data_IF_500318583617
#
_entry.id   IF_500318583617
#
_cell.length_a   1.000
_cell.length_b   1.000
_cell.length_c   1.000
_cell.angle_alpha   90.00
_cell.angle_beta   90.00
_cell.angle_gamma   90.00
#
_symmetry.space_group_name_H-M   'P 1'
#
loop_
_entity.id
_entity.type
_entity.pdbx_description
1 polymer ?
#
# COMPACT_ATOMS: atom_id res chain seq x y z
N UNK A 1 16.94 -1.16 4.83
CA UNK A 1 16.83 0.06 5.32
C UNK A 1 16.15 0.20 6.79
N UNK A 2 16.88 0.76 7.75
CA UNK A 2 15.91 0.14 9.24
C UNK A 2 14.74 1.35 9.16
N UNK A 3 14.10 1.01 10.08
CA UNK A 3 12.40 1.79 9.79
C UNK A 3 12.78 3.49 10.23
N UNK A 4 13.47 3.67 11.09
CA UNK A 4 14.37 5.31 10.95
C UNK A 4 14.86 6.12 9.85
N UNK A 5 15.69 5.21 9.07
CA UNK A 5 16.33 5.51 7.62
C UNK A 5 15.03 5.46 6.65
N UNK A 6 14.16 4.58 6.98
CA UNK A 6 12.99 4.46 5.73
C UNK A 6 11.83 6.28 6.05
N UNK A 7 11.53 6.34 7.20
CA UNK A 7 11.59 7.51 7.58
C UNK A 7 11.97 9.02 6.76
N UNK A 8 13.60 9.06 7.32
CA UNK A 8 13.63 9.93 6.66
C UNK A 8 14.33 10.28 5.47
N UNK A 9 14.13 9.27 4.57
CA UNK A 9 13.70 8.98 3.20
C UNK A 9 12.87 9.41 2.71
N UNK A 10 11.55 9.26 3.42
CA UNK A 10 10.39 9.50 2.68
C UNK A 10 9.90 10.62 3.03
N UNK A 11 10.17 11.44 4.26
CA UNK A 11 10.18 12.67 4.84
C UNK A 11 11.00 13.43 3.59
N UNK A 12 12.02 13.19 3.15
CA UNK A 12 13.14 14.00 2.14
C UNK A 12 12.49 14.21 0.86
N UNK A 13 11.83 13.13 0.50
CA UNK A 13 11.21 12.86 -0.84
C UNK A 13 9.67 13.84 -0.64
N UNK A 14 8.77 13.72 0.65
CA UNK A 14 7.72 14.40 0.67
C UNK A 14 8.37 15.77 0.82
N UNK A 15 9.22 16.52 1.11
CA UNK A 15 9.39 17.57 1.25
C UNK A 15 10.10 18.36 -0.24
N UNK A 16 10.79 17.28 -1.21
CA UNK A 16 11.10 17.74 -1.95
C UNK A 16 10.04 17.79 -3.30
N UNK A 17 9.24 16.73 -3.41
CA UNK A 17 8.28 16.31 -4.43
C UNK A 17 7.40 15.18 -4.58
N UNK A 18 6.73 15.81 -3.21
CA UNK A 18 5.68 14.50 -2.38
C UNK A 18 4.82 14.23 -3.70
N UNK A 19 3.97 14.59 -4.61
CA UNK A 19 3.17 13.96 -6.25
C UNK A 19 3.78 13.20 -6.78
N UNK A 20 5.25 13.30 -7.18
CA UNK A 20 5.72 12.47 -8.17
C UNK A 20 6.10 11.61 -7.45
N UNK A 21 7.05 11.61 -5.94
CA UNK A 21 7.06 10.11 -5.16
C UNK A 21 6.16 9.49 -4.85
N UNK A 22 4.72 9.98 -4.62
CA UNK A 22 4.08 9.32 -4.91
C UNK A 22 3.40 8.02 -5.99
N UNK A 23 3.33 9.07 -6.95
CA UNK A 23 3.05 8.67 -8.33
C UNK A 23 3.99 8.97 -9.10
N UNK A 24 5.15 7.58 -9.47
CA UNK A 24 6.19 8.08 -9.89
C UNK A 24 5.46 8.50 -11.72
N UNK A 25 6.00 9.59 -12.69
CA UNK A 25 6.03 9.89 -13.67
C UNK A 25 6.89 10.51 -14.31
N UNK A 26 7.90 10.83 -15.52
CA UNK A 26 8.91 11.31 -15.77
C UNK A 26 8.77 12.53 -15.88
N UNK A 27 7.74 12.89 -16.56
CA UNK A 27 6.77 14.34 -16.70
C UNK A 27 6.38 14.92 -16.19
N UNK A 28 6.27 14.34 -14.94
CA UNK A 28 5.32 15.35 -13.68
C UNK A 28 6.68 15.41 -12.34
N UNK A 29 7.81 15.10 -12.94
CA UNK A 29 8.99 15.18 -11.78
C UNK A 29 9.11 17.00 -11.27
N UNK A 30 9.71 17.41 -10.73
CA UNK A 30 10.04 19.12 -10.28
C UNK A 30 8.46 19.58 -9.56
N UNK A 31 7.66 19.10 -8.95
CA UNK A 31 6.59 19.65 -8.72
C UNK A 31 5.78 20.25 -10.06
N UNK A 32 5.30 18.92 -10.65
CA UNK A 32 4.74 19.12 -12.49
C UNK A 32 2.84 18.70 -11.98
N UNK A 33 2.74 17.66 -10.86
CA UNK A 33 1.81 17.84 -11.11
C UNK A 33 0.31 18.57 -10.67
N UNK A 34 -0.60 18.56 -11.47
CA UNK A 34 -1.63 19.28 -10.56
C UNK A 34 -2.34 18.43 -9.71
N UNK A 35 -2.16 19.23 -8.83
CA UNK A 35 -2.94 18.84 -7.56
C UNK A 35 -4.59 17.90 -7.66
N UNK A 36 -5.38 18.86 -8.26
CA UNK A 36 -6.71 18.10 -8.54
C UNK A 36 -6.34 17.04 -9.67
N UNK A 37 -5.65 16.79 -10.56
CA UNK A 37 -4.84 15.54 -11.29
C UNK A 37 -5.02 14.49 -10.93
N UNK A 38 -3.98 14.34 -9.82
CA UNK A 38 -3.41 13.45 -8.86
C UNK A 38 -5.00 13.03 -8.34
N UNK A 39 -4.96 13.41 -7.06
CA UNK A 39 -6.36 12.98 -6.83
C UNK A 39 -7.76 12.31 -7.53
N UNK A 40 -7.69 12.95 -8.24
CA UNK A 40 -8.48 11.89 -9.85
C UNK A 40 -7.85 10.96 -10.15
N UNK A 41 -6.93 10.75 -10.70
CA UNK A 41 -6.03 9.28 -10.45
C UNK A 41 -6.50 8.43 -9.06
N UNK A 42 -6.28 9.15 -8.01
CA UNK A 42 -6.74 8.17 -6.64
C UNK A 42 -8.65 7.77 -6.86
N UNK A 43 -9.45 8.77 -7.03
CA UNK A 43 -10.57 8.27 -7.69
C UNK A 43 -10.88 6.85 -8.54
N UNK A 44 -10.24 7.11 -9.81
CA UNK A 44 -10.35 5.87 -10.98
C UNK A 44 -9.40 4.60 -9.65
N UNK A 45 -8.48 4.67 -9.33
CA UNK A 45 -7.97 3.64 -8.92
C UNK A 45 -8.89 3.00 -7.82
N UNK A 46 -9.84 3.73 -6.52
CA UNK A 46 -10.80 3.01 -5.34
C UNK A 46 -11.35 2.75 -6.85
N UNK A 47 -12.17 3.26 -7.82
CA UNK A 47 -13.45 2.92 -8.21
C UNK A 47 -13.37 1.01 -9.13
N UNK A 48 -11.50 0.81 -9.69
CA UNK A 48 -11.39 -0.11 -9.87
C UNK A 48 -11.40 -1.25 -9.08
N UNK A 49 -10.48 -0.96 -7.50
CA UNK A 49 -10.30 -1.77 -6.63
C UNK A 49 -11.71 -1.87 -6.05
N UNK A 50 -13.11 -1.31 -5.78
CA UNK A 50 -14.51 -1.13 -5.31
C UNK A 50 -14.88 -2.23 -6.81
N UNK A 51 -14.87 -2.14 -8.07
CA UNK A 51 -15.33 -3.25 -8.82
C UNK A 51 -14.68 -4.65 -8.68
N UNK A 52 -13.48 -4.27 -8.17
CA UNK A 52 -12.93 -6.02 -7.87
C UNK A 52 -13.48 -6.57 -6.85
N UNK A 53 -13.69 -5.75 -5.89
CA UNK A 53 -13.98 -6.45 -4.90
C UNK A 53 -15.42 -6.86 -4.79
N UNK A 54 -15.82 -6.54 -5.66
CA UNK A 54 -17.99 -6.93 -5.71
C UNK A 54 -18.14 -8.48 -6.71
N UNK A 55 -16.70 -8.01 -8.16
CA UNK A 55 -16.70 -9.02 -8.65
C UNK A 55 -15.80 -10.44 -7.97
N UNK A 56 -15.43 -10.27 -6.32
CA UNK A 56 -14.90 -11.56 -5.67
C UNK A 56 -15.94 -11.74 -4.95
N UNK A 57 -16.42 -10.80 -4.44
CA UNK A 57 -18.35 -11.54 -3.83
C UNK A 57 -19.15 -12.26 -4.74
N UNK A 58 -19.29 -11.61 -5.80
CA UNK A 58 -20.09 -12.77 -6.84
C UNK A 58 -19.70 -13.90 -6.69
N UNK A 59 -18.58 -13.94 -7.08
CA UNK A 59 -17.79 -15.32 -7.33
C UNK A 59 -17.75 -16.96 -6.24
N UNK A 60 -17.79 -16.00 -5.23
CA UNK A 60 -16.95 -16.33 -3.73
C UNK A 60 -18.61 -16.52 -2.85
N UNK A 61 -19.34 -16.24 -3.02
CA UNK A 61 -20.72 -15.98 -2.11
C UNK A 61 -20.40 -15.64 -1.14
N UNK A 62 -19.05 -15.27 -0.86
CA UNK A 62 -18.35 -14.53 0.26
C UNK A 62 -18.70 -12.75 0.58
N UNK A 63 -19.43 -11.93 0.88
CA UNK A 63 -19.59 -10.66 1.51
C UNK A 63 -18.26 -10.09 1.90
N UNK A 64 -17.55 -9.63 0.26
CA UNK A 64 -16.30 -9.04 1.07
C UNK A 64 -16.24 -7.55 0.21
N UNK A 65 -16.43 -6.56 1.22
CA UNK A 65 -16.28 -6.12 2.81
C UNK A 65 -18.08 -6.52 3.27
N UNK A 66 -18.20 -6.61 4.53
CA UNK A 66 -19.32 -7.29 4.76
C UNK A 66 -19.85 -6.02 5.01
N UNK A 67 -19.25 -4.81 5.37
CA UNK A 67 -20.23 -3.61 5.30
C UNK A 67 -18.72 -2.39 4.98
N UNK A 68 -19.23 -1.28 4.52
CA UNK A 68 -18.63 -0.03 4.33
C UNK A 68 -18.52 0.85 5.41
N UNK A 69 -18.07 0.54 6.38
CA UNK A 69 -17.95 1.33 7.74
C UNK A 69 -16.42 1.99 7.56
N UNK A 70 -15.53 1.39 7.81
CA UNK A 70 -14.35 1.81 8.10
C UNK A 70 -13.24 0.95 7.50
N UNK A 71 -12.26 1.82 6.52
CA UNK A 71 -11.11 1.53 5.79
C UNK A 71 -10.16 1.98 6.59
N UNK A 72 -8.71 1.29 5.93
CA UNK A 72 -6.98 1.92 6.23
C UNK A 72 -6.59 1.89 5.46
N UNK A 73 -5.79 3.01 4.46
CA UNK A 73 -5.33 3.39 3.92
C UNK A 73 -3.98 3.50 4.29
N UNK A 74 -3.18 2.23 3.99
CA UNK A 74 -1.91 2.02 4.81
C UNK A 74 -0.81 2.59 3.79
N UNK A 75 0.23 3.96 4.05
CA UNK A 75 1.13 4.10 3.21
C UNK A 75 0.75 5.53 2.51
N UNK A 76 -0.76 6.31 2.91
CA UNK A 76 -1.38 7.21 2.62
C UNK A 76 -0.59 8.04 1.58
N UNK A 77 0.53 8.60 2.19
CA UNK A 77 1.44 9.60 1.36
C UNK A 77 0.22 11.12 1.79
N UNK A 78 0.27 11.89 0.46
CA UNK A 78 -0.75 12.92 1.10
C UNK A 78 -2.18 13.09 0.85
N UNK A 79 -2.65 11.42 1.00
CA UNK A 79 -3.98 11.14 1.17
C UNK A 79 -5.04 11.27 0.00
N UNK A 80 -4.02 10.84 -0.75
CA UNK A 80 -4.74 10.67 -2.49
C UNK A 80 -5.91 9.50 -2.41
N UNK A 81 -5.64 8.32 -1.78
CA UNK A 81 -6.04 6.99 -2.06
C UNK A 81 -7.80 7.12 -0.64
N UNK A 82 -6.83 8.09 0.26
CA UNK A 82 -7.51 7.63 1.17
C UNK A 82 -9.00 8.82 1.29
N UNK A 83 -9.05 9.79 0.60
CA UNK A 83 -10.07 11.17 0.27
C UNK A 83 -10.78 10.17 -0.31
N UNK A 84 -10.21 9.21 -1.63
CA UNK A 84 -11.13 8.77 -2.99
C UNK A 84 -12.21 7.60 -2.11
N UNK A 85 -11.31 6.65 -1.09
CA UNK A 85 -12.11 5.65 -0.13
C UNK A 85 -13.28 6.45 0.53
N UNK A 86 -12.78 7.69 1.19
CA UNK A 86 -13.94 8.29 1.70
C UNK A 86 -15.66 8.47 0.77
N UNK A 87 -15.67 7.96 -0.79
CA UNK A 87 -16.36 8.10 -1.39
C UNK A 87 -17.44 6.57 -1.49
N UNK A 88 -16.50 5.50 -0.37
CA UNK A 88 -17.23 4.11 -0.39
C UNK A 88 -17.77 4.02 1.60
N UNK A 89 -17.15 4.38 2.29
CA UNK A 89 -16.53 4.20 3.37
C UNK A 89 -17.26 5.33 4.43
N UNK A 90 -17.67 4.60 5.56
CA UNK A 90 -18.01 6.14 6.90
C UNK A 90 -16.95 6.59 7.41
N UNK A 91 -15.67 5.86 7.36
CA UNK A 91 -14.65 6.75 7.90
C UNK A 91 -13.41 6.02 7.45
N UNK A 92 -12.40 6.53 7.60
CA UNK A 92 -11.24 6.27 6.40
C UNK A 92 -9.73 6.96 7.53
N UNK A 93 -9.29 6.07 8.05
CA UNK A 93 -7.80 6.38 8.31
C UNK A 93 -6.82 6.28 7.15
N UNK A 94 -5.62 7.28 7.39
CA UNK A 94 -4.66 7.15 6.17
C UNK A 94 -3.72 7.38 7.32
N UNK A 95 -2.39 6.34 7.26
CA UNK A 95 -1.61 6.12 8.23
C UNK A 95 0.36 5.90 7.21
N UNK A 96 0.89 6.82 7.44
CA UNK A 96 2.01 7.29 7.00
C UNK A 96 3.34 7.23 7.95
N UNK A 97 4.63 6.76 7.46
CA UNK A 97 5.96 7.08 8.12
C UNK A 97 6.32 8.33 8.45
N UNK A 98 6.25 9.13 7.36
CA UNK A 98 6.76 10.40 7.05
C UNK A 98 6.09 11.65 7.20
N UNK A 99 6.26 12.21 8.24
CA UNK A 99 5.64 13.93 8.71
C UNK A 99 5.53 14.61 8.00
N UNK A 100 5.89 14.91 6.92
CA UNK A 100 5.61 15.64 6.13
C UNK A 100 4.90 15.89 4.97
N UNK A 101 4.35 14.12 4.45
CA UNK A 101 3.36 13.34 4.22
C UNK A 101 1.80 13.58 4.96
N UNK A 102 1.87 13.14 6.04
CA UNK A 102 0.87 13.52 6.75
C UNK A 102 0.24 14.98 7.00
N UNK A 103 1.45 15.92 7.18
CA UNK A 103 0.91 17.87 7.33
C UNK A 103 0.11 17.88 5.68
N UNK A 104 1.13 17.48 4.42
CA UNK A 104 0.46 17.26 3.41
C UNK A 104 -0.88 16.49 3.62
N UNK A 105 -1.06 15.44 3.73
CA UNK A 105 -2.59 15.34 3.79
C UNK A 105 -3.71 15.92 4.21
N UNK A 106 -3.08 16.16 5.72
CA UNK A 106 -4.11 17.46 6.52
C UNK A 106 -4.48 18.18 5.87
N UNK A 107 -3.64 19.28 4.83
CA UNK A 107 -3.71 20.08 4.57
C UNK A 107 -4.26 20.28 2.93
N UNK A 108 -4.42 19.27 2.65
CA UNK A 108 -5.24 18.58 1.04
C UNK A 108 -6.32 18.02 1.53
N UNK A 109 -6.97 17.96 2.64
CA UNK A 109 -8.14 16.78 3.64
C UNK A 109 -9.21 17.84 3.00
N UNK A 110 -10.29 17.18 2.06
CA UNK A 110 -11.30 17.91 1.68
C UNK A 110 -12.89 17.12 2.70
N UNK A 111 -12.17 16.20 3.42
CA UNK A 111 -13.64 14.85 3.91
C UNK A 111 -13.23 14.93 5.28
N UNK A 112 -12.67 15.67 6.01
CA UNK A 112 -12.80 16.32 7.36
C UNK A 112 -14.63 16.00 8.00
N UNK A 113 -14.61 15.07 8.90
CA UNK A 113 -14.07 14.54 10.13
C UNK A 113 -13.60 12.99 9.23
N UNK A 114 -14.50 12.67 7.89
CA UNK A 114 -14.69 11.50 7.60
C UNK A 114 -13.06 11.04 7.31
N UNK A 115 -12.13 11.61 6.61
CA UNK A 115 -10.86 11.00 6.53
C UNK A 115 -9.63 11.86 8.22
N UNK A 116 -9.08 10.77 8.30
CA UNK A 116 -8.12 11.37 9.59
C UNK A 116 -6.90 10.63 8.92
N UNK A 117 -5.69 11.57 9.74
CA UNK A 117 -4.32 11.02 9.27
C UNK A 117 -3.26 10.79 10.45
N UNK A 118 -2.82 9.49 10.25
CA UNK A 118 -2.04 8.83 11.75
C UNK A 118 -0.30 9.11 10.87
N UNK A 119 0.38 9.71 12.09
CA UNK A 119 1.83 9.37 11.94
C UNK A 119 2.12 7.91 12.54
N UNK A 120 2.55 7.09 11.71
CA UNK A 120 3.33 5.69 12.37
C UNK A 120 4.76 5.49 12.25
N UNK A 121 5.85 5.97 13.20
CA UNK A 121 6.67 5.28 13.29
C UNK A 121 7.33 4.27 13.14
N UNK A 122 6.39 3.18 13.62
CA UNK A 122 6.36 2.01 14.36
C UNK A 122 6.80 0.68 13.17
N UNK A 123 6.93 -0.21 13.15
CA UNK A 123 6.78 -1.56 12.45
C UNK A 123 5.69 -2.31 12.60
N UNK A 124 4.77 -1.92 13.58
CA UNK A 124 3.43 -2.03 13.88
C UNK A 124 1.93 -1.29 13.69
N UNK A 125 0.91 -2.07 13.72
CA UNK A 125 -0.24 -0.87 13.70
C UNK A 125 -0.84 -0.68 15.49
N UNK A 126 0.04 -0.97 16.38
CA UNK A 126 -1.10 -0.89 17.59
C UNK A 126 -1.36 0.50 17.78
N UNK A 127 -1.27 1.55 17.32
CA UNK A 127 -2.14 2.79 17.25
C UNK A 127 -3.71 2.55 16.62
N UNK A 128 -4.03 1.04 16.23
CA UNK A 128 -5.29 0.72 15.75
C UNK A 128 -5.63 -0.51 16.37
N UNK A 129 -6.61 -0.67 17.33
CA UNK A 129 -7.57 -1.74 17.72
C UNK A 129 -7.60 -3.24 16.94
N UNK A 130 -7.42 -4.26 17.61
CA UNK A 130 -8.20 -5.40 16.80
C UNK A 130 -9.46 -5.44 16.08
N UNK A 131 -9.55 -5.76 14.97
CA UNK A 131 -11.02 -5.77 14.40
C UNK A 131 -11.56 -4.30 13.97
N UNK A 132 -10.62 -3.60 13.65
CA UNK A 132 -11.14 -2.11 13.93
C UNK A 132 -11.84 -1.61 12.16
N UNK A 133 -10.91 -2.47 11.10
CA UNK A 133 -11.06 -2.04 9.67
C UNK A 133 -12.24 -3.16 9.42
N UNK A 134 -13.09 -2.68 8.10
CA UNK A 134 -13.87 -3.64 7.04
C UNK A 134 -12.85 -3.73 5.56
N UNK A 135 -11.87 -2.83 5.47
CA UNK A 135 -10.72 -2.92 4.27
C UNK A 135 -9.60 -2.22 4.96
N UNK A 136 -8.36 -2.86 4.58
CA UNK A 136 -6.86 -2.44 5.01
C UNK A 136 -6.80 -2.44 2.95
N UNK A 137 -6.16 -1.39 2.66
CA UNK A 137 -5.59 -1.25 1.50
C UNK A 137 -4.59 -0.69 1.44
N UNK A 138 -3.58 -1.21 0.69
CA UNK A 138 -2.00 -0.74 0.30
C UNK A 138 -1.90 -0.90 -1.15
N UNK A 139 -1.31 0.21 -1.66
CA UNK A 139 -0.73 -0.19 -3.14
C UNK A 139 0.95 1.02 -2.91
N UNK A 140 1.59 0.54 -3.97
CA UNK A 140 2.71 1.01 -4.17
C UNK A 140 3.93 1.21 -2.86
N UNK A 141 3.86 0.73 -1.73
CA UNK A 141 3.87 0.87 -0.52
C UNK A 141 5.06 -0.07 -0.04
N UNK A 142 4.57 -1.43 0.29
CA UNK A 142 4.80 -2.82 0.70
C UNK A 142 7.02 -3.06 0.07
N UNK A 143 6.70 -2.72 -1.14
CA UNK A 143 7.94 -2.57 -1.84
C UNK A 143 9.01 -1.79 -1.69
N UNK A 144 8.45 -1.01 -1.12
CA UNK A 144 9.40 -0.27 -0.62
C UNK A 144 9.94 -0.07 1.19
N UNK A 145 9.63 -1.49 1.95
CA UNK A 145 9.82 -1.75 3.32
C UNK A 145 10.80 -3.07 3.07
N UNK A 146 11.57 -3.08 3.85
CA UNK A 146 12.61 -4.75 3.64
C UNK A 146 11.42 -5.83 3.99
N UNK A 147 11.04 -6.90 3.98
CA UNK A 147 10.34 -8.11 3.90
C UNK A 147 10.35 -8.44 5.13
N UNK A 148 11.27 -8.05 6.46
CA UNK A 148 11.09 -8.55 8.01
C UNK A 148 10.25 -7.26 8.74
N UNK A 149 9.76 -6.43 8.04
CA UNK A 149 8.93 -5.57 8.60
C UNK A 149 7.77 -5.09 7.53
N UNK A 150 7.45 -5.82 6.42
CA UNK A 150 6.39 -6.18 5.28
C UNK A 150 5.98 -7.49 6.65
N UNK A 151 6.68 -8.25 6.98
CA UNK A 151 5.92 -10.10 7.37
C UNK A 151 5.42 -9.06 8.60
N UNK A 152 5.46 -8.33 9.42
CA UNK A 152 5.06 -7.80 10.47
C UNK A 152 3.40 -7.17 10.31
N UNK A 153 3.53 -6.16 9.04
CA UNK A 153 2.71 -5.50 8.85
C UNK A 153 1.75 -6.03 8.32
N UNK A 154 1.84 -7.29 7.60
CA UNK A 154 0.72 -8.37 7.40
C UNK A 154 0.01 -9.01 7.66
N UNK A 155 0.77 -9.18 9.00
CA UNK A 155 -0.01 -9.77 10.10
C UNK A 155 -0.62 -8.80 10.92
N UNK A 156 0.06 -7.67 11.27
CA UNK A 156 -0.87 -6.81 11.79
C UNK A 156 -2.43 -6.27 11.08
N UNK A 157 -2.10 -6.23 9.54
CA UNK A 157 -3.56 -5.93 8.37
C UNK A 157 -4.67 -7.38 8.77
N UNK A 158 -3.75 -8.57 9.51
CA UNK A 158 -4.85 -8.97 9.80
C UNK A 158 -5.63 -9.15 11.39
N UNK A 159 -4.81 -8.42 11.78
CA UNK A 159 -4.78 -8.51 13.45
C UNK A 159 -6.19 -7.15 13.81
N UNK A 160 -6.04 -6.03 13.02
CA UNK A 160 -6.71 -5.05 12.64
C UNK A 160 -7.82 -5.24 11.71
N UNK A 161 -8.31 -5.70 11.15
CA UNK A 161 -9.53 -6.03 9.86
C UNK A 161 -10.47 -7.15 10.96
N UNK A 162 -11.67 -6.28 11.19
CA UNK A 162 -12.60 -6.91 11.26
C UNK A 162 -12.85 -8.52 10.76
N UNK A 163 -13.36 -9.15 11.70
CA UNK A 163 -14.18 -10.81 10.73
C UNK A 163 -15.03 -10.88 9.49
N UNK A 164 -14.73 -11.24 8.10
CA UNK A 164 -15.47 -10.63 7.32
C UNK A 164 -14.84 -9.53 6.53
N UNK A 165 -13.79 -8.53 6.93
CA UNK A 165 -13.61 -7.81 6.26
C UNK A 165 -12.05 -8.25 5.12
N UNK A 166 -11.64 -7.37 4.47
CA UNK A 166 -11.01 -7.93 3.27
C UNK A 166 -9.58 -6.59 3.33
N UNK A 167 -8.08 -7.52 3.48
CA UNK A 167 -7.04 -6.47 3.17
C UNK A 167 -6.77 -6.74 1.82
N UNK A 168 -6.29 -5.62 0.85
CA UNK A 168 -5.92 -5.90 -0.39
C UNK A 168 -4.62 -4.59 -0.46
N UNK A 169 -3.99 -5.44 -0.75
CA UNK A 169 -2.30 -5.16 -1.13
C UNK A 169 -1.66 -5.17 -2.15
N UNK A 170 -0.59 -4.73 -3.00
CA UNK A 170 0.08 -4.84 -3.92
C UNK A 170 1.55 -5.61 -3.46
N UNK A 171 2.25 -6.12 -3.64
CA UNK A 171 3.91 -6.76 -3.24
C UNK A 171 4.33 -7.31 -3.87
N UNK A 172 5.91 -6.88 -4.35
CA UNK A 172 6.65 -7.72 -5.62
C UNK A 172 7.21 -9.07 -4.92
N UNK A 173 7.01 -10.10 -5.62
CA UNK A 173 7.50 -11.58 -5.58
C UNK A 173 9.19 -11.55 -6.00
N UNK A 174 9.92 -11.37 -7.30
CA UNK A 174 11.10 -11.31 -7.52
C UNK A 174 11.55 -10.64 -8.92
N UNK A 175 12.79 -10.49 -8.95
CA UNK A 175 13.01 -9.48 -10.36
C UNK A 175 12.73 -10.50 -11.48
N UNK A 176 11.80 -10.22 -12.79
CA UNK A 176 11.47 -10.61 -13.58
C UNK A 176 12.26 -11.13 -14.60
N UNK A 177 12.54 -12.21 -15.82
CA UNK A 177 13.70 -12.37 -16.70
C UNK A 177 13.95 -11.40 -17.14
N UNK A 178 13.42 -10.14 -17.54
CA UNK A 178 14.00 -9.04 -18.75
C UNK A 178 15.16 -8.81 -18.40
N UNK A 179 15.69 -7.88 -18.89
CA UNK A 179 17.16 -7.77 -19.31
C UNK A 179 17.58 -6.58 -17.88
N UNK A 180 16.57 -5.76 -17.30
CA UNK A 180 16.47 -5.06 -16.22
C UNK A 180 16.27 -5.43 -15.24
N UNK A 181 15.27 -6.72 -15.16
CA UNK A 181 15.37 -8.03 -13.82
C UNK A 181 16.49 -8.74 -13.41
N UNK A 182 17.27 -8.82 -14.84
CA UNK A 182 18.72 -9.68 -14.25
C UNK A 182 19.21 -8.87 -13.88
N UNK A 183 19.69 -7.84 -14.54
CA UNK A 183 20.14 -6.79 -13.64
C UNK A 183 20.26 -6.43 -12.24
N UNK A 184 18.40 -6.04 -11.24
CA UNK A 184 18.25 -6.02 -10.43
C UNK A 184 18.42 -7.34 -9.45
N UNK A 185 18.73 -8.47 -10.12
CA UNK A 185 19.26 -10.02 -9.57
C UNK A 185 20.59 -9.78 -8.77
N UNK A 186 21.56 -9.26 -9.79
CA UNK A 186 23.05 -9.15 -9.55
C UNK A 186 23.66 -8.10 -8.96
N UNK A 187 23.03 -6.94 -9.08
CA UNK A 187 23.28 -5.94 -8.85
C UNK A 187 22.81 -5.64 -6.76
N UNK A 188 24.35 -5.40 -6.30
CA UNK A 188 23.91 -5.11 -4.98
C UNK A 188 23.21 -3.94 -4.49
N UNK A 189 22.66 -3.78 -3.45
CA UNK A 189 21.83 -2.71 -3.21
C UNK A 189 22.12 -1.28 -3.41
N UNK A 190 23.50 -1.05 -2.30
CA UNK A 190 24.46 -0.01 -2.71
C UNK A 190 24.54 0.82 -4.31
N UNK A 191 24.71 0.05 -5.19
CA UNK A 191 25.12 0.26 -6.54
C UNK A 191 23.77 0.71 -7.04
N UNK A 192 22.67 -0.41 -6.82
CA UNK A 192 21.57 0.58 -7.17
C UNK A 192 20.88 1.90 -6.80
N UNK A 193 21.14 2.18 -5.49
CA UNK A 193 20.96 3.32 -5.09
C UNK A 193 21.87 4.27 -5.49
N UNK A 194 23.23 4.22 -5.75
CA UNK A 194 24.00 4.80 -6.76
C UNK A 194 23.69 5.65 -7.82
N UNK A 195 23.24 4.37 -8.42
CA UNK A 195 22.64 4.68 -10.18
C UNK A 195 20.98 5.07 -9.80
N UNK A 196 20.15 5.15 -8.76
CA UNK A 196 19.00 5.68 -8.80
C UNK A 196 19.11 7.10 -8.56
N UNK A 197 20.33 6.94 -7.22
CA UNK A 197 20.28 9.12 -7.11
C UNK A 197 20.82 9.73 -8.72
N UNK A 198 21.81 8.98 -8.94
CA UNK A 198 22.22 9.76 -10.46
C UNK A 198 21.62 9.53 -11.43
N UNK A 199 20.41 8.54 -11.50
CA UNK A 199 19.39 8.78 -12.67
C UNK A 199 18.01 9.62 -12.23
N UNK A 200 17.63 9.79 -11.23
CA UNK A 200 16.40 10.49 -10.52
C UNK A 200 17.10 11.88 -9.45
N UNK A 201 17.94 12.16 -9.48
CA UNK A 201 18.81 13.21 -8.82
C UNK A 201 17.18 13.71 -7.73
N UNK A 202 17.38 12.91 -7.20
CA UNK A 202 17.09 13.11 -5.92
C UNK A 202 17.22 12.68 -4.44
N UNK A 203 16.72 13.18 -3.00
CA UNK A 203 17.77 13.66 -1.79
C UNK A 203 17.37 11.96 -1.47
N UNK A 204 15.92 11.35 -1.71
CA UNK A 204 15.51 10.33 -1.23
C UNK A 204 16.23 9.11 -2.18
N UNK A 205 16.02 7.92 -1.64
CA UNK A 205 15.97 6.27 -2.41
C UNK A 205 15.02 5.65 -2.67
N UNK A 206 14.19 5.11 -3.60
CA UNK A 206 13.31 4.03 -3.47
C UNK A 206 13.65 3.12 -3.85
N UNK A 207 14.32 2.37 -2.44
CA UNK A 207 14.85 0.93 -2.72
C UNK A 207 13.00 0.18 -3.09
N UNK A 208 13.75 -0.95 -3.86
CA UNK A 208 12.89 -2.09 -4.06
C UNK A 208 12.54 -3.26 -3.35
N UNK A 209 11.97 -4.14 -3.06
CA UNK A 209 12.19 -5.49 -2.16
C UNK A 209 10.87 -6.37 -2.44
N UNK A 210 11.31 -7.41 -2.27
CA UNK A 210 9.99 -8.55 -2.45
C UNK A 210 9.97 -9.50 -1.49
N UNK A 211 8.95 -10.40 -1.72
CA UNK A 211 8.62 -11.74 -0.58
C UNK A 211 8.04 -12.89 -1.92
N UNK A 212 8.69 -13.85 -2.01
CA UNK A 212 8.49 -14.75 -3.16
C UNK A 212 6.68 -15.00 -2.32
N UNK A 213 5.57 -15.13 -3.56
CA UNK A 213 4.46 -15.33 -3.59
C UNK A 213 3.84 -16.59 -2.41
N UNK A 214 4.84 -17.95 -2.50
CA UNK A 214 4.24 -19.21 -1.31
C UNK A 214 5.02 -18.56 -0.39
N UNK A 215 5.73 -18.06 0.21
CA UNK A 215 6.22 -17.23 1.40
C UNK A 215 5.37 -16.42 2.00
N UNK A 216 4.26 -15.45 1.48
CA UNK A 216 3.72 -14.29 1.45
C UNK A 216 2.11 -14.97 2.03
N UNK A 217 1.65 -16.22 1.16
CA UNK A 217 0.53 -17.15 1.25
C UNK A 217 0.53 -17.74 2.82
N UNK A 218 1.63 -18.54 3.09
CA UNK A 218 2.07 -19.33 4.21
C UNK A 218 1.74 -17.93 4.91
N UNK A 219 2.42 -16.89 5.41
CA UNK A 219 2.46 -16.16 6.41
C UNK A 219 1.04 -16.08 6.65
N UNK A 220 0.10 -15.38 5.64
CA UNK A 220 -0.61 -15.15 5.69
C UNK A 220 -2.03 -16.23 6.45
N UNK A 221 -1.91 -17.11 5.95
CA UNK A 221 -2.09 -18.47 6.43
C UNK A 221 -2.22 -18.97 7.97
N UNK A 222 -0.91 -18.57 8.20
CA UNK A 222 -0.12 -18.85 10.13
C UNK A 222 -0.74 -17.65 10.69
N UNK A 223 -1.48 -16.27 9.70
CA UNK A 223 -1.87 -15.26 10.92
C UNK A 223 -3.04 -15.72 10.75
N UNK A 224 -3.89 -16.56 10.27
CA UNK A 224 -5.52 -16.93 9.96
C UNK A 224 -6.23 -16.23 9.42
N UNK A 225 -5.06 -15.42 8.28
CA UNK A 225 -5.66 -15.48 7.20
C UNK A 225 -6.46 -16.31 5.99
N UNK A 226 -7.02 -16.09 5.11
CA UNK A 226 -7.54 -16.55 3.75
C UNK A 226 -7.39 -16.04 2.77
N UNK A 227 -6.57 -16.69 2.14
CA UNK A 227 -6.38 -15.54 0.30
C UNK A 227 -7.37 -16.02 -0.35
N UNK A 228 -8.09 -15.00 -0.65
CA UNK A 228 -9.46 -14.92 -1.88
C UNK A 228 -9.18 -15.14 -3.08
N UNK A 229 -7.88 -14.32 -3.31
CA UNK A 229 -7.42 -14.20 -4.63
C UNK A 229 -6.19 -14.08 -5.00
N UNK A 230 -5.21 -14.13 -5.79
CA UNK A 230 -3.92 -13.61 -6.11
C UNK A 230 -3.91 -13.24 -7.67
N UNK A 231 -3.95 -11.80 -7.68
CA UNK A 231 -3.96 -11.42 -8.60
C UNK A 231 -2.29 -11.29 -9.68
N UNK A 232 -2.40 -11.60 -10.49
CA UNK A 232 -1.07 -10.60 -11.59
C UNK A 232 -1.29 -9.08 -11.56
N UNK A 233 -0.41 -8.32 -10.93
CA UNK A 233 -0.58 -6.75 -10.93
C UNK A 233 0.87 -6.02 -11.28
N UNK A 234 0.90 -5.43 -12.47
CA UNK A 234 2.04 -4.79 -13.09
C UNK A 234 2.41 -3.17 -12.49
N UNK A 235 2.57 -3.16 -11.16
CA UNK A 235 2.48 -2.29 -10.39
C UNK A 235 4.15 -1.57 -10.59
N UNK A 236 5.01 -2.63 -11.08
CA UNK A 236 6.37 -2.02 -10.69
C UNK A 236 7.27 -2.26 -12.08
N UNK A 237 6.01 -1.83 -13.06
CA UNK A 237 6.28 -2.18 -14.09
C UNK A 237 6.93 -3.64 -14.95
N UNK A 238 7.79 -3.90 -16.16
CA UNK A 238 8.25 -5.20 -16.66
C UNK A 238 9.10 -6.08 -15.88
N UNK A 239 10.02 -4.74 -15.17
CA UNK A 239 10.89 -5.47 -13.97
C UNK A 239 10.82 -6.32 -13.11
N UNK A 240 9.88 -6.03 -12.45
CA UNK A 240 9.09 -7.51 -11.35
C UNK A 240 8.22 -7.77 -11.76
N UNK A 241 7.94 -9.08 -11.30
CA UNK A 241 6.96 -9.78 -10.55
C UNK A 241 5.79 -9.55 -9.80
N UNK A 242 4.90 -8.66 -9.27
CA UNK A 242 4.17 -8.75 -8.25
C UNK A 242 2.80 -8.79 -8.59
N UNK A 243 2.26 -9.05 -7.58
CA UNK A 243 0.88 -9.58 -7.16
C UNK A 243 0.26 -8.43 -6.27
N UNK A 244 -1.55 -8.81 -6.45
CA UNK A 244 -2.31 -8.15 -5.89
C UNK A 244 -2.90 -9.28 -4.62
N UNK A 245 -2.95 -9.05 -3.66
CA UNK A 245 -3.37 -9.80 -2.85
C UNK A 245 -4.63 -9.57 -2.20
N UNK A 246 -5.72 -10.56 -2.31
CA UNK A 246 -7.38 -10.43 -1.45
C UNK A 246 -7.39 -11.28 -0.32
N UNK A 247 -7.14 -10.81 0.62
CA UNK A 247 -7.04 -11.75 2.02
C UNK A 247 -8.26 -11.56 3.19
N UNK A 248 -8.73 -11.97 3.56
CA UNK A 248 -9.82 -11.92 4.30
C UNK A 248 -9.38 -13.03 5.78
N UNK A 249 -9.69 -12.33 6.87
CA UNK A 249 -10.01 -13.23 8.29
C UNK A 249 -11.36 -13.35 9.09
N UNK A 250 -11.62 -14.39 9.83
CA UNK A 250 -12.34 -15.11 10.03
C UNK A 250 -13.85 -14.63 9.20
N UNK A 251 -13.94 -15.47 8.31
CA UNK A 251 -14.87 -16.50 7.40
C UNK A 251 -15.87 -16.68 8.31
N UNK A 252 -17.30 -16.26 8.01
CA UNK A 252 -18.21 -17.28 9.08
C UNK A 252 -18.42 -18.43 8.84
N UNK A 253 -18.37 -19.50 9.31
CA UNK A 253 -18.54 -20.68 9.02
C UNK A 253 -19.86 -20.72 7.98
N UNK A 254 -19.82 -21.63 7.32
CA UNK A 254 -21.24 -21.67 6.49
C UNK A 254 -21.87 -22.24 7.32
N UNK A 255 -23.36 -21.41 7.40
CA UNK A 255 -24.43 -22.20 8.42
C UNK A 255 -24.48 -23.37 8.07
N UNK A 256 -24.44 -24.08 9.00
CA UNK A 256 -25.35 -25.24 8.88
C UNK A 256 -26.87 -25.51 9.43
#
# INVERSE_FOLDING_TARGET
MDMRALQRNWDALGRADPLWAIRFDPSKKGNRWNVEEFFRTGKGEVAALMASLRQLSDRRDAATPTRNGRALDFGCGVGRLTQALADHFDEVDGVDIAPSMIELAERYNRHAPRCRYHLNERDDLEIFGAGSFDLVYSTLVLQHIEGRYVRRYLAEFLRVLRPGGVAVFDLPSHPSRTLQGRLFRVLPQPALNAYRRLRYGCQGVMEQHGIRRPAVEELLRANGGTVLEVADHPTLGAAWRCYRYFVTVGAPAPGR
#
